data_IF_331439549329
#
_entry.id   IF_331439549329
#
_cell.length_a   1.000
_cell.length_b   1.000
_cell.length_c   1.000
_cell.angle_alpha   90.00
_cell.angle_beta   90.00
_cell.angle_gamma   90.00
#
_symmetry.space_group_name_H-M   'P 1'
#
loop_
_entity.id
_entity.type
_entity.pdbx_description
1 polymer ?
#
# COMPACT_ATOMS: atom_id res chain seq x y z
N UNK A 1 37.33 4.89 7.14
CA UNK A 1 35.70 4.87 6.93
C UNK A 1 36.28 5.15 4.51
N UNK A 2 35.09 4.42 4.13
CA UNK A 2 35.13 3.75 2.95
C UNK A 2 34.80 5.30 2.05
N UNK A 3 35.63 5.82 0.98
CA UNK A 3 35.27 7.14 0.40
C UNK A 3 33.87 6.57 -0.48
N UNK A 4 33.45 6.15 -0.83
CA UNK A 4 32.52 5.81 -1.23
C UNK A 4 30.91 6.41 -0.49
N UNK A 5 31.23 6.77 1.09
CA UNK A 5 30.24 7.11 2.17
C UNK A 5 30.71 8.54 2.26
N UNK A 6 31.97 9.21 1.89
CA UNK A 6 31.82 10.71 1.28
C UNK A 6 31.38 10.73 0.03
N UNK A 7 31.92 10.28 -0.51
CA UNK A 7 30.74 10.40 -1.86
C UNK A 7 29.02 10.51 -2.67
N UNK A 8 28.75 9.77 -1.35
CA UNK A 8 27.34 9.09 -1.72
C UNK A 8 26.39 10.64 -1.81
N UNK A 9 25.90 10.96 -2.86
CA UNK A 9 24.91 11.83 -3.07
C UNK A 9 23.95 11.77 -1.97
N UNK A 10 23.80 12.92 -1.44
CA UNK A 10 22.50 13.10 -0.52
C UNK A 10 20.95 12.47 -1.29
N UNK A 11 20.32 11.41 -1.36
CA UNK A 11 19.25 11.13 -1.47
C UNK A 11 18.34 11.80 -0.41
N UNK A 12 17.59 12.47 -1.13
CA UNK A 12 16.07 13.01 -0.01
C UNK A 12 15.30 11.54 0.86
N UNK A 13 15.30 11.75 1.93
CA UNK A 13 14.55 10.93 2.41
C UNK A 13 13.38 10.47 2.23
N UNK A 14 13.16 9.15 1.17
CA UNK A 14 12.42 9.05 0.55
C UNK A 14 11.79 7.49 1.36
N UNK A 15 11.32 7.49 2.11
CA UNK A 15 10.81 5.76 2.74
C UNK A 15 9.90 4.94 1.50
N UNK A 16 9.93 3.74 1.11
CA UNK A 16 9.39 3.01 0.08
C UNK A 16 8.13 2.68 0.85
N UNK A 17 7.27 3.82 0.80
CA UNK A 17 6.58 3.29 1.64
C UNK A 17 5.06 2.75 0.53
N UNK A 18 4.96 2.76 -0.41
CA UNK A 18 4.40 1.89 -1.48
C UNK A 18 4.84 0.35 -1.87
N UNK A 19 6.55 0.50 -2.07
CA UNK A 19 6.94 -0.59 -2.44
C UNK A 19 6.97 -1.65 -1.43
N UNK A 20 6.55 -1.42 0.32
CA UNK A 20 7.34 -2.15 1.65
C UNK A 20 5.09 -2.91 1.28
N UNK A 21 4.54 -2.65 1.07
CA UNK A 21 2.96 -3.44 0.97
C UNK A 21 3.13 -4.18 -0.46
N UNK A 22 3.93 -4.45 -1.56
CA UNK A 22 3.74 -4.86 -3.02
C UNK A 22 5.59 -6.09 -2.89
N UNK A 23 6.23 -5.50 -2.12
CA UNK A 23 7.53 -6.45 -2.50
C UNK A 23 7.40 -7.70 -2.04
N UNK A 24 6.93 -8.08 -1.60
CA UNK A 24 6.62 -9.59 -1.14
C UNK A 24 5.51 -10.29 -1.23
N UNK A 25 4.88 -11.61 -1.71
CA UNK A 25 3.93 -12.06 -1.73
C UNK A 25 2.95 -12.24 -0.67
N UNK A 26 3.36 -11.74 0.73
CA UNK A 26 2.72 -12.01 2.17
C UNK A 26 2.12 -11.05 2.66
N UNK A 27 1.30 -10.59 2.15
CA UNK A 27 0.50 -9.59 3.30
C UNK A 27 -1.01 -9.84 3.07
N UNK A 28 -1.28 -10.87 3.15
CA UNK A 28 -2.44 -11.27 2.44
C UNK A 28 -4.20 -10.55 3.30
N UNK A 29 -3.51 -9.83 4.14
CA UNK A 29 -4.39 -9.09 4.72
C UNK A 29 -4.47 -7.79 4.18
N UNK A 30 -3.18 -6.98 3.42
CA UNK A 30 -3.33 -5.92 2.36
C UNK A 30 -4.14 -5.86 1.36
N UNK A 31 -3.89 -7.62 0.59
CA UNK A 31 -4.76 -7.71 -0.43
C UNK A 31 -6.47 -7.81 0.22
N UNK A 32 -6.53 -8.57 1.08
CA UNK A 32 -8.19 -8.48 1.81
C UNK A 32 -8.84 -6.89 1.44
N UNK A 33 -8.00 -6.15 2.37
CA UNK A 33 -8.22 -4.58 2.57
C UNK A 33 -8.31 -4.09 1.41
N UNK A 34 -7.75 -3.88 -0.24
CA UNK A 34 -7.54 -3.85 -1.31
C UNK A 34 -8.58 -4.65 -2.50
N UNK A 35 -9.23 -5.60 -1.64
CA UNK A 35 -9.65 -6.23 -2.56
C UNK A 35 -10.89 -5.76 -3.54
N UNK A 36 -11.32 -6.01 -4.44
CA UNK A 36 -11.83 -5.09 -5.56
C UNK A 36 -13.28 -5.19 -5.21
N UNK A 37 -13.76 -6.33 -5.04
CA UNK A 37 -15.18 -7.04 -4.00
C UNK A 37 -15.48 -5.68 -3.03
N UNK A 38 -14.53 -5.52 -1.85
CA UNK A 38 -14.67 -4.61 -0.73
C UNK A 38 -14.61 -2.97 -0.96
N UNK A 39 -13.94 -2.98 -2.06
CA UNK A 39 -13.69 -1.47 -3.02
C UNK A 39 -15.46 -0.96 -3.51
N UNK A 40 -15.87 -2.32 -4.36
CA UNK A 40 -17.44 -1.62 -4.95
C UNK A 40 -18.64 -1.84 -3.78
N UNK A 41 -18.27 -2.33 -2.93
CA UNK A 41 -18.99 -2.49 -1.78
C UNK A 41 -19.06 -1.39 -0.77
N UNK A 42 -18.01 -0.47 -0.57
CA UNK A 42 -17.60 0.75 0.18
C UNK A 42 -17.82 1.94 -0.44
N UNK A 43 -17.80 2.02 -1.88
CA UNK A 43 -18.10 3.45 -2.78
C UNK A 43 -17.18 4.23 -2.36
N UNK A 44 -16.21 4.21 -1.72
CA UNK A 44 -15.05 5.19 -0.97
C UNK A 44 -13.75 5.52 -2.10
N UNK A 45 -13.82 4.47 -2.82
CA UNK A 45 -12.75 5.09 -4.08
C UNK A 45 -13.17 4.35 -5.16
N UNK A 46 -12.61 4.69 -6.37
CA UNK A 46 -12.82 4.37 -7.76
C UNK A 46 -12.20 2.89 -8.16
N UNK A 47 -12.85 2.21 -8.17
CA UNK A 47 -12.28 0.80 -7.82
C UNK A 47 -11.37 0.15 -9.52
N UNK A 48 -11.85 0.81 -10.59
CA UNK A 48 -11.11 0.95 -11.72
C UNK A 48 -9.82 1.33 -11.71
N UNK A 49 -9.82 2.68 -11.11
CA UNK A 49 -8.19 3.98 -10.97
C UNK A 49 -7.73 2.83 -10.03
N UNK A 50 -8.20 2.43 -9.04
CA UNK A 50 -7.53 1.50 -7.79
C UNK A 50 -6.55 0.59 -8.05
N UNK A 51 -7.37 -0.45 -8.90
CA UNK A 51 -7.34 -1.86 -9.67
C UNK A 51 -6.08 -1.72 -10.35
N UNK A 52 -5.92 -0.34 -11.54
CA UNK A 52 -4.66 -0.04 -12.39
C UNK A 52 -3.66 0.36 -11.32
N UNK A 53 -3.91 1.72 -10.48
CA UNK A 53 -2.79 1.73 -9.07
C UNK A 53 -1.76 0.60 -8.50
N UNK A 54 -2.87 -0.44 -7.79
CA UNK A 54 -2.45 -1.95 -7.73
C UNK A 54 -1.40 -2.03 -8.46
N UNK A 55 -2.02 -2.22 -9.91
CA UNK A 55 -1.33 -3.18 -11.08
C UNK A 55 0.13 -2.43 -11.37
N UNK A 56 0.39 -0.89 -11.09
CA UNK A 56 1.20 -0.33 -11.08
C UNK A 56 2.12 -0.84 -10.02
N UNK A 57 1.74 -0.66 -8.89
CA UNK A 57 2.85 -0.94 -7.72
C UNK A 57 3.48 -1.75 -7.95
N UNK A 58 2.73 -3.56 -8.34
CA UNK A 58 2.93 -4.89 -8.61
C UNK A 58 4.29 -5.17 -9.18
N UNK A 59 4.10 -4.28 -10.64
CA UNK A 59 5.00 -4.02 -11.65
C UNK A 59 5.99 -3.30 -11.10
N UNK A 60 6.44 -3.15 -9.79
CA UNK A 60 7.56 -2.06 -9.91
C UNK A 60 7.26 -0.85 -10.21
N UNK A 61 6.51 -0.53 -11.28
CA UNK A 61 6.61 0.62 -11.77
C UNK A 61 5.54 1.88 -11.19
N UNK A 62 5.35 1.80 -10.37
CA UNK A 62 5.04 2.93 -9.14
C UNK A 62 5.97 3.94 -8.91
N UNK A 63 6.60 4.39 -9.71
CA UNK A 63 7.93 5.13 -9.58
C UNK A 63 7.54 6.30 -9.44
N UNK A 64 6.38 7.47 -8.91
CA UNK A 64 6.10 8.48 -8.85
C UNK A 64 6.22 8.87 -7.17
N UNK A 65 5.88 9.64 -6.44
CA UNK A 65 5.78 10.04 -5.45
C UNK A 65 3.97 10.12 -5.32
N UNK A 66 3.91 10.97 -6.34
CA UNK A 66 2.25 10.69 -6.60
C UNK A 66 1.58 9.39 -6.07
N UNK A 67 2.13 8.50 -6.56
CA UNK A 67 1.34 6.78 -7.09
C UNK A 67 2.04 6.24 -5.33
N UNK A 68 2.70 7.20 -5.13
CA UNK A 68 3.19 6.06 -3.42
C UNK A 68 2.22 6.58 -2.56
N UNK A 69 2.07 8.15 -2.64
CA UNK A 69 1.05 8.79 -1.69
C UNK A 69 -0.50 8.28 -2.11
N UNK A 70 -0.61 8.11 -2.80
CA UNK A 70 -2.15 7.63 -3.32
C UNK A 70 -2.36 6.21 -2.71
N UNK A 71 -1.89 5.02 -3.17
CA UNK A 71 -1.57 3.67 -2.22
C UNK A 71 -1.83 3.86 -0.94
N UNK A 72 -0.90 4.64 -0.37
CA UNK A 72 -0.97 4.80 1.37
C UNK A 72 -2.19 6.02 1.59
N UNK A 73 -2.34 6.07 1.40
CA UNK A 73 -3.77 7.31 1.19
C UNK A 73 -5.12 6.26 1.15
N UNK A 74 -5.18 5.45 0.34
CA UNK A 74 -6.77 4.22 -0.04
C UNK A 74 -6.29 3.53 1.11
N UNK A 75 -5.20 2.87 1.44
CA UNK A 75 -4.86 1.77 2.11
C UNK A 75 -5.26 2.28 3.87
N UNK A 76 -5.14 3.76 4.43
CA UNK A 76 -5.04 4.14 5.76
C UNK A 76 -6.49 4.34 5.48
N UNK A 77 -7.52 4.85 4.35
CA UNK A 77 -8.89 5.92 4.36
C UNK A 77 -9.63 3.95 4.72
N UNK A 78 -9.08 3.39 3.92
CA UNK A 78 -10.00 1.38 4.23
C UNK A 78 -9.52 0.71 5.51
N UNK A 79 -8.45 0.83 5.83
CA UNK A 79 -8.42 0.53 7.31
C UNK A 79 -9.02 1.18 8.33
N UNK A 80 -8.98 2.90 8.22
CA UNK A 80 -9.99 3.14 9.43
C UNK A 80 -11.55 2.60 9.30
N UNK A 81 -11.97 2.48 7.62
CA UNK A 81 -12.99 2.35 7.70
C UNK A 81 -13.35 0.83 8.22
N UNK A 82 -12.60 -0.47 7.87
CA UNK A 82 -12.35 -1.54 8.24
C UNK A 82 -12.85 -1.64 9.99
N UNK A 83 -11.89 -1.11 10.47
CA UNK A 83 -11.51 -0.81 11.93
C UNK A 83 -12.43 -0.04 12.22
N UNK A 84 -12.99 0.71 12.40
CA UNK A 84 -13.72 2.00 12.91
C UNK A 84 -15.20 1.98 12.61
N UNK A 85 -15.64 1.58 11.04
CA UNK A 85 -16.94 2.02 10.65
C UNK A 85 -17.61 0.29 10.71
N UNK A 86 -17.14 -0.21 9.89
CA UNK A 86 -17.54 -2.05 9.88
C UNK A 86 -17.66 -2.45 10.99
N UNK A 87 -16.66 -2.13 12.01
CA UNK A 87 -17.16 -3.00 13.15
C UNK A 87 -15.75 -3.81 13.27
N UNK A 88 -14.33 -3.81 12.87
CA UNK A 88 -13.91 -5.17 12.33
C UNK A 88 -14.02 -6.18 13.32
N UNK A 89 -14.22 -7.51 12.17
CA UNK A 89 -14.27 -8.93 12.66
C UNK A 89 -12.63 -8.77 13.01
N UNK A 90 -12.08 -8.88 14.21
CA UNK A 90 -11.33 -9.10 14.41
C UNK A 90 -10.43 -9.92 13.68
N UNK A 91 -9.27 -9.72 13.49
CA UNK A 91 -8.07 -10.27 12.82
C UNK A 91 -7.77 -11.65 13.29
N UNK A 92 -8.21 -12.48 12.20
CA UNK A 92 -8.14 -13.62 12.62
C UNK A 92 -6.20 -13.79 12.28
N UNK A 93 -6.00 -14.70 13.90
CA UNK A 93 -4.77 -14.45 14.09
C UNK A 93 -3.77 -14.81 12.86
N UNK A 94 -3.42 -14.55 12.15
CA UNK A 94 -2.45 -15.14 10.70
C UNK A 94 -1.15 -15.67 11.51
N UNK A 95 -1.61 -17.12 11.87
CA UNK A 95 -0.45 -17.82 12.56
C UNK A 95 0.67 -17.83 11.53
N UNK A 96 1.87 -17.58 11.07
CA UNK A 96 2.93 -18.61 11.51
C UNK A 96 4.29 -17.35 11.98
#
# INVERSE_FOLDING_TARGET
MPSSILHRHKQPHRAPEGRGFFADSGNGYVEDVLSFRRVEMEGIVDASSMSQLIDKCRAGCAIGVKDDMAIVGILSTKLIVDHFIRGGEQARPHGN
#
